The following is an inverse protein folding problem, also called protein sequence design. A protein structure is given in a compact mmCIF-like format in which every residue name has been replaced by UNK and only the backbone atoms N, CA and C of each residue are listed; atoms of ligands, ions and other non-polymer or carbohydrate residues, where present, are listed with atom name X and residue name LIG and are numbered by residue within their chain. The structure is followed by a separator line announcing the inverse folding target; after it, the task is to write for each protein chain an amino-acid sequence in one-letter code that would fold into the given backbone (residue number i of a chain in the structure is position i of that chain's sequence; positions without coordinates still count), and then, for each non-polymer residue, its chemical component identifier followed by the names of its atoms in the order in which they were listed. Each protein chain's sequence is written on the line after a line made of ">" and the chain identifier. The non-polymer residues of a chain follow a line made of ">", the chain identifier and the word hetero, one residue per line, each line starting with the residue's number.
data_IF_412151141308
#
_entry.id   IF_412151141308
#
_cell.length_a   1.000
_cell.length_b   1.000
_cell.length_c   1.000
_cell.angle_alpha   90.00
_cell.angle_beta   90.00
_cell.angle_gamma   90.00
#
_symmetry.space_group_name_H-M   'P 1'
#
loop_
_entity.id
_entity.type
_entity.pdbx_description
1 polymer ?
#
# COMPACT_ATOMS: atom_id res chain seq x y z
N UNK A 1 -4.65 -0.16 17.55
CA UNK A 1 -6.22 -0.48 17.34
C UNK A 1 -6.42 0.05 15.46
N UNK A 2 -7.83 -0.89 15.33
CA UNK A 2 -8.18 -0.92 13.70
C UNK A 2 -7.98 0.21 12.65
N UNK A 3 -7.64 1.06 11.60
CA UNK A 3 -7.73 1.75 11.14
C UNK A 3 -9.17 2.67 11.10
N UNK A 4 -9.70 3.26 11.42
CA UNK A 4 -11.37 4.04 11.76
C UNK A 4 -12.19 3.79 9.85
N UNK A 5 -12.71 2.38 10.05
CA UNK A 5 -13.41 1.89 9.06
C UNK A 5 -14.12 3.73 8.25
N UNK A 6 -14.16 3.43 7.09
CA UNK A 6 -14.85 4.57 6.01
C UNK A 6 -15.98 5.27 6.37
N UNK A 7 -16.32 6.29 6.93
CA UNK A 7 -17.68 7.14 6.96
C UNK A 7 -18.49 6.97 5.84
N UNK A 8 -19.08 6.19 5.20
CA UNK A 8 -19.83 6.23 4.03
C UNK A 8 -20.69 7.73 4.34
N UNK A 9 -20.71 8.92 3.60
CA UNK A 9 -21.34 10.23 3.64
C UNK A 9 -22.28 10.22 2.37
N UNK A 10 -23.10 10.72 2.45
CA UNK A 10 -23.50 11.09 0.96
C UNK A 10 -22.76 12.11 0.15
N UNK A 11 -21.76 13.69 1.00
CA UNK A 11 -20.66 13.54 0.17
C UNK A 11 -19.63 13.04 -0.15
N UNK A 12 -19.31 12.18 0.61
CA UNK A 12 -17.90 11.39 0.41
C UNK A 12 -18.62 10.00 -1.29
N UNK A 13 -19.57 10.00 -1.15
CA UNK A 13 -20.36 9.20 -2.44
C UNK A 13 -20.28 10.35 -3.52
N UNK A 14 -21.04 11.47 -3.72
CA UNK A 14 -20.84 12.19 -4.19
C UNK A 14 -18.94 12.41 -5.04
N UNK A 15 -18.24 12.69 -3.86
CA UNK A 15 -16.94 13.02 -4.29
C UNK A 15 -15.92 11.94 -5.16
N UNK A 16 -16.42 10.12 -4.40
CA UNK A 16 -16.50 9.22 -5.36
C UNK A 16 -16.47 9.35 -6.87
N UNK A 17 -17.92 9.29 -7.10
CA UNK A 17 -18.24 9.49 -8.09
C UNK A 17 -17.52 10.76 -9.20
N UNK A 18 -17.49 11.84 -8.45
CA UNK A 18 -16.47 12.80 -9.79
C UNK A 18 -14.85 12.15 -9.92
N UNK A 19 -14.81 11.46 -8.88
CA UNK A 19 -13.33 10.46 -9.14
C UNK A 19 -14.02 9.86 -10.38
N UNK A 20 -14.75 8.70 -10.26
CA UNK A 20 -14.83 7.77 -11.21
C UNK A 20 -15.62 8.54 -12.63
N UNK A 21 -16.40 9.12 -12.82
CA UNK A 21 -16.65 9.67 -13.89
C UNK A 21 -15.48 10.61 -14.58
N UNK A 22 -15.08 11.33 -13.77
CA UNK A 22 -14.18 12.58 -14.42
C UNK A 22 -15.27 13.84 -14.47
N UNK A 23 -16.62 13.53 -14.25
CA UNK A 23 -17.23 14.90 -14.78
C UNK A 23 -16.57 16.22 -14.13
N UNK A 24 -16.41 17.53 -14.84
CA UNK A 24 -16.21 18.61 -14.73
C UNK A 24 -14.80 18.54 -13.97
N UNK A 25 -13.76 17.43 -14.81
CA UNK A 25 -12.68 17.44 -14.38
C UNK A 25 -11.96 18.23 -15.35
N UNK A 26 -10.65 19.57 -14.78
CA UNK A 26 -9.90 20.07 -15.04
C UNK A 26 -8.45 19.87 -15.54
N UNK A 27 -8.12 19.15 -15.53
CA UNK A 27 -6.99 18.14 -14.94
C UNK A 27 -7.06 16.99 -15.55
N UNK A 28 -5.59 16.65 -16.33
CA UNK A 28 -5.38 14.82 -16.38
C UNK A 28 -3.99 14.45 -15.37
N UNK A 29 -3.86 13.21 -14.61
CA UNK A 29 -3.16 12.62 -14.27
C UNK A 29 -2.80 11.22 -15.62
N UNK A 30 -1.49 11.43 -16.22
CA UNK A 30 -1.11 10.23 -16.74
C UNK A 30 -0.65 9.42 -16.38
N UNK A 31 -0.65 8.38 -16.23
CA UNK A 31 0.29 7.49 -15.57
C UNK A 31 0.43 6.12 -16.90
N UNK A 32 1.35 5.82 -17.98
CA UNK A 32 1.04 4.55 -18.87
C UNK A 32 0.22 4.81 -19.62
N UNK A 33 -0.65 3.81 -19.70
CA UNK A 33 -1.90 3.77 -20.83
C UNK A 33 -3.27 4.08 -20.02
N UNK A 34 -3.57 4.55 -18.88
CA UNK A 34 -3.77 5.34 -17.68
C UNK A 34 -4.20 6.67 -17.59
N UNK A 35 -5.35 7.23 -18.20
CA UNK A 35 -5.78 8.84 -17.72
C UNK A 35 -6.17 9.06 -16.68
N UNK A 36 -6.14 9.66 -15.69
CA UNK A 36 -7.27 9.89 -14.37
C UNK A 36 -7.80 11.45 -14.65
N UNK A 37 -8.88 11.77 -15.16
CA UNK A 37 -9.59 12.62 -15.17
C UNK A 37 -9.52 13.06 -13.70
N UNK A 38 -9.17 14.34 -13.12
CA UNK A 38 -9.11 14.82 -11.84
C UNK A 38 -9.42 16.52 -11.99
N UNK A 39 -10.25 16.90 -10.92
CA UNK A 39 -10.26 18.64 -10.17
C UNK A 39 -8.84 18.77 -9.80
N UNK A 40 -8.64 19.85 -10.20
CA UNK A 40 -7.21 20.46 -9.56
C UNK A 40 -8.02 21.05 -8.20
N UNK A 41 -8.99 21.87 -8.17
CA UNK A 41 -9.56 22.13 -6.95
C UNK A 41 -9.18 20.77 -5.61
N UNK A 42 -9.84 19.79 -6.01
CA UNK A 42 -9.34 18.24 -5.14
C UNK A 42 -8.46 18.22 -4.63
N UNK A 43 -7.22 18.05 -5.95
CA UNK A 43 -6.18 17.54 -5.65
C UNK A 43 -4.98 18.93 -5.37
N UNK A 44 -4.22 20.29 -5.77
CA UNK A 44 -3.76 20.94 -5.46
C UNK A 44 -4.17 21.46 -3.89
N UNK A 45 -5.36 21.36 -3.67
CA UNK A 45 -5.52 21.99 -2.33
C UNK A 45 -5.05 20.94 -1.08
N UNK A 46 -5.07 19.79 -1.66
CA UNK A 46 -4.44 18.70 -0.56
C UNK A 46 -2.99 18.59 -1.05
N UNK A 47 -1.77 18.78 -2.22
CA UNK A 47 -1.10 18.43 -2.50
C UNK A 47 -0.27 19.64 -3.02
N UNK A 48 0.83 20.35 -1.95
CA UNK A 48 1.65 21.24 -2.87
C UNK A 48 2.47 20.88 -3.60
N UNK A 49 2.67 19.61 -3.88
CA UNK A 49 4.04 19.13 -5.17
C UNK A 49 3.10 18.90 -6.48
N UNK A 50 1.25 18.65 -6.36
CA UNK A 50 0.86 18.69 -7.57
C UNK A 50 0.14 20.08 -7.44
N UNK A 51 0.04 21.46 -6.92
CA UNK A 51 -0.26 23.01 -7.20
C UNK A 51 0.98 23.08 -7.81
N UNK A 52 2.44 23.28 -7.17
CA UNK A 52 3.23 23.77 -7.63
C UNK A 52 4.01 22.89 -9.20
N UNK A 53 3.56 21.91 -9.86
CA UNK A 53 3.90 21.23 -10.67
C UNK A 53 3.06 21.68 -11.84
N UNK A 54 2.49 22.29 -11.32
CA UNK A 54 0.71 22.91 -12.20
C UNK A 54 1.53 24.48 -12.45
N UNK A 55 1.31 25.23 -11.59
CA UNK A 55 2.04 26.92 -11.63
C UNK A 55 3.08 26.91 -12.25
N UNK A 56 4.36 26.03 -12.30
CA UNK A 56 5.40 25.79 -13.17
C UNK A 56 4.76 25.99 -15.00
N UNK A 57 4.02 25.20 -15.01
CA UNK A 57 3.25 25.20 -16.35
C UNK A 57 2.73 26.13 -16.99
N UNK A 58 3.58 27.75 -16.92
CA UNK A 58 3.40 29.08 -17.52
C UNK A 58 2.13 29.38 -18.61
N UNK A 59 1.61 28.57 -19.40
CA UNK A 59 0.60 28.23 -20.74
C UNK A 59 -0.50 28.29 -20.10
N UNK A 60 -1.45 29.26 -19.76
CA UNK A 60 -2.98 29.66 -19.20
C UNK A 60 -3.23 29.24 -20.70
N UNK A 61 -4.21 28.50 -20.89
CA UNK A 61 -5.21 28.08 -21.34
C UNK A 61 -5.42 26.61 -21.73
N UNK A 62 -6.51 26.00 -21.39
CA UNK A 62 -6.18 24.52 -21.02
C UNK A 62 -6.89 23.37 -20.44
N UNK A 63 -7.15 22.06 -20.11
CA UNK A 63 -6.59 20.81 -19.85
C UNK A 63 -5.02 20.66 -19.66
N UNK A 64 -4.90 20.84 -18.06
CA UNK A 64 -3.18 20.82 -17.56
C UNK A 64 -3.15 19.10 -17.56
N UNK A 65 -1.68 18.62 -17.98
CA UNK A 65 -1.80 17.43 -17.66
C UNK A 65 -0.24 17.09 -16.87
N UNK A 66 -0.50 16.01 -16.37
CA UNK A 66 1.12 15.25 -15.11
C UNK A 66 1.18 14.11 -15.89
N UNK A 67 2.62 14.26 -16.36
CA UNK A 67 2.59 12.63 -16.86
C UNK A 67 3.55 11.91 -15.42
N UNK A 68 3.11 10.84 -15.16
CA UNK A 68 3.80 10.13 -13.97
C UNK A 68 4.12 8.38 -14.53
N UNK A 69 5.27 7.79 -13.79
CA UNK A 69 5.75 6.00 -14.79
C UNK A 69 4.52 5.75 -14.56
N UNK A 70 4.50 4.72 -15.34
CA UNK A 70 3.74 3.89 -15.68
C UNK A 70 3.41 3.05 -14.61
N UNK A 71 4.36 2.47 -14.13
CA UNK A 71 5.04 1.44 -13.01
C UNK A 71 3.96 1.73 -11.27
N UNK A 72 3.66 3.20 -11.27
CA UNK A 72 3.12 4.06 -10.40
C UNK A 72 1.69 3.90 -10.39
N UNK A 73 0.79 3.37 -11.43
CA UNK A 73 -1.00 3.68 -11.94
C UNK A 73 -1.66 2.89 -10.44
N UNK A 74 -1.30 2.03 -10.53
CA UNK A 74 -1.96 1.43 -9.27
C UNK A 74 -1.87 2.24 -7.56
N UNK A 75 -0.89 2.89 -7.37
CA UNK A 75 -0.41 3.87 -6.00
C UNK A 75 -0.55 4.86 -6.16
N UNK A 76 -0.71 5.30 -7.88
CA UNK A 76 -1.81 6.88 -7.83
C UNK A 76 -3.00 6.95 -7.74
N UNK A 77 -3.48 5.43 -8.39
CA UNK A 77 -4.84 5.51 -8.36
C UNK A 77 -5.39 5.53 -6.52
N UNK A 78 -4.36 5.14 -5.72
CA UNK A 78 -4.91 4.86 -4.49
C UNK A 78 -4.92 5.97 -3.68
N UNK A 79 -3.57 7.12 -4.44
CA UNK A 79 -3.38 8.51 -3.65
C UNK A 79 -4.72 9.52 -4.38
N UNK A 80 -4.80 9.06 -5.24
CA UNK A 80 -6.50 9.75 -5.88
C UNK A 80 -7.55 9.35 -5.03
N UNK A 81 -7.55 7.98 -5.06
CA UNK A 81 -8.77 7.55 -3.87
C UNK A 81 -8.67 8.20 -2.27
N UNK A 82 -7.54 8.76 -1.92
CA UNK A 82 -7.77 9.08 -0.98
C UNK A 82 -7.53 10.66 -1.17
N UNK A 83 -7.57 11.56 -1.84
CA UNK A 83 -7.65 12.53 -2.12
C UNK A 83 -9.18 13.27 -2.37
N UNK A 84 -9.85 12.05 -2.94
CA UNK A 84 -11.62 11.87 -2.85
C UNK A 84 -12.52 11.63 -1.61
N UNK A 85 -12.03 10.81 -1.32
CA UNK A 85 -12.67 9.86 -0.24
C UNK A 85 -12.40 9.63 1.31
N UNK A 86 -11.13 10.03 1.65
CA UNK A 86 -9.86 9.83 3.12
C UNK A 86 -9.21 8.89 3.28
N UNK A 87 -9.82 7.84 2.20
CA UNK A 87 -9.80 6.65 2.09
C UNK A 87 -8.98 5.46 1.12
N UNK A 88 -8.49 4.55 1.18
CA UNK A 88 -7.94 3.69 -0.57
C UNK A 88 -7.46 2.24 -0.15
N UNK A 89 -8.20 1.50 -0.92
CA UNK A 89 -8.04 0.02 -0.49
C UNK A 89 -6.48 -0.30 -1.22
N UNK A 90 -6.49 -1.49 0.07
CA UNK A 90 -5.50 -2.33 0.40
C UNK A 90 -5.75 -3.56 -1.13
N UNK A 91 -6.77 -3.99 -1.30
CA UNK A 91 -7.06 -5.11 -2.11
C UNK A 91 -7.83 -4.21 -3.06
N UNK A 92 -7.62 -4.39 -4.65
CA UNK A 92 -8.31 -3.86 -5.52
C UNK A 92 -8.21 -1.77 -5.95
N UNK A 93 -9.10 -1.47 -6.26
CA UNK A 93 -9.26 -0.09 -6.66
C UNK A 93 -10.71 0.48 -7.04
N UNK A 94 -10.79 1.55 -6.35
CA UNK A 94 -12.08 2.36 -6.62
C UNK A 94 -11.87 2.80 -8.14
N UNK A 95 -10.67 3.43 -8.78
CA UNK A 95 -11.24 3.56 -10.43
C UNK A 95 -10.96 2.30 -11.04
N UNK A 96 -11.61 1.77 -11.98
CA UNK A 96 -10.99 0.25 -12.80
C UNK A 96 -9.87 0.80 -13.39
N UNK A 97 -8.54 0.07 -13.10
CA UNK A 97 -7.46 0.22 -13.65
C UNK A 97 -7.54 -1.58 -14.68
N UNK A 98 -8.39 -0.91 -15.69
CA UNK A 98 -8.37 -2.25 -16.80
C UNK A 98 -7.26 -2.60 -17.11
N UNK A 99 -6.40 -3.93 -16.56
CA UNK A 99 -5.55 -4.25 -17.75
C UNK A 99 -6.59 -4.46 -18.85
N UNK A 100 -6.26 -4.00 -20.05
CA UNK A 100 -6.90 -4.22 -21.33
C UNK A 100 -6.25 -5.62 -21.69
N UNK A 101 -6.52 -6.93 -21.42
CA UNK A 101 -7.00 -7.80 -21.83
C UNK A 101 -7.26 -7.63 -23.19
N UNK A 102 -6.65 -7.80 -24.22
CA UNK A 102 -7.26 -7.36 -25.79
C UNK A 102 -8.17 -9.39 -25.74
N UNK A 103 -9.96 -8.63 -25.30
CA UNK A 103 -10.53 -9.04 -25.65
C UNK A 103 -11.90 -8.07 -25.10
N UNK A 104 -12.39 -7.34 -25.61
CA UNK A 104 -13.93 -7.02 -25.72
C UNK A 104 -14.02 -6.56 -27.25
N UNK A 105 -13.15 -6.73 -28.40
CA UNK A 105 -14.03 -6.72 -29.69
C UNK A 105 -15.02 -7.35 -29.87
N UNK A 106 -16.58 -7.20 -29.23
CA UNK A 106 -17.35 -7.53 -29.28
C UNK A 106 -17.60 -6.38 -30.32
N UNK A 107 -17.73 -6.48 -31.57
CA UNK A 107 -18.46 -6.29 -32.91
C UNK A 107 -19.08 -7.23 -33.44
N UNK A 108 -20.17 -7.37 -33.64
CA UNK A 108 -21.38 -7.56 -34.13
C UNK A 108 -21.14 -8.72 -35.37
N UNK A 109 -21.62 -10.07 -35.25
CA UNK A 109 -21.58 -10.28 -36.85
C UNK A 109 -21.43 -10.47 -37.99
N UNK A 110 -20.97 -11.14 -39.03
CA UNK A 110 -21.19 -11.95 -39.85
C UNK A 110 -19.75 -12.20 -40.42
N UNK A 111 -19.67 -13.82 -40.96
CA UNK A 111 -19.64 -14.56 -41.49
C UNK A 111 -18.64 -15.77 -41.71
N UNK A 112 -19.15 -17.15 -42.63
CA UNK A 112 -18.10 -17.73 -42.63
C UNK A 112 -16.59 -18.27 -43.20
N UNK A 113 -15.81 -18.87 -42.88
CA UNK A 113 -15.58 -20.12 -43.44
C UNK A 113 -14.48 -21.06 -42.86
N UNK A 114 -14.21 -22.25 -43.32
CA UNK A 114 -12.95 -22.88 -42.56
C UNK A 114 -11.93 -23.14 -42.94
N UNK A 115 -10.41 -22.78 -42.26
CA UNK A 115 -9.70 -24.06 -42.34
C UNK A 115 -9.19 -24.30 -41.17
N UNK A 116 -8.35 -25.48 -40.83
CA UNK A 116 -7.55 -26.06 -39.83
C UNK A 116 -6.18 -25.76 -40.06
N UNK A 117 -5.12 -24.90 -39.19
CA UNK A 117 -4.30 -25.09 -38.41
C UNK A 117 -3.91 -25.52 -37.10
N UNK A 118 -3.13 -26.68 -36.79
CA UNK A 118 -2.75 -27.14 -35.48
C UNK A 118 -2.47 -26.29 -34.48
N UNK A 119 -2.75 -26.85 -33.30
CA UNK A 119 -2.48 -27.36 -31.80
C UNK A 119 -0.46 -26.49 -31.73
N UNK A 120 -0.59 -25.52 -30.72
CA UNK A 120 0.83 -25.33 -30.08
C UNK A 120 0.24 -24.32 -28.73
N UNK A 121 -0.70 -24.71 -28.15
CA UNK A 121 -1.36 -24.17 -26.47
C UNK A 121 -0.23 -24.57 -25.64
N UNK A 122 1.25 -23.49 -25.86
CA UNK A 122 1.52 -23.03 -24.31
C UNK A 122 0.56 -22.95 -23.28
N UNK A 123 0.32 -23.35 -22.59
CA UNK A 123 -0.64 -23.26 -21.16
C UNK A 123 0.13 -22.57 -20.13
N UNK A 124 0.01 -21.26 -20.28
CA UNK A 124 0.18 -20.57 -19.42
C UNK A 124 -0.99 -20.52 -17.83
N UNK A 125 -0.66 -21.24 -17.04
CA UNK A 125 -1.25 -21.68 -16.35
C UNK A 125 -1.53 -20.64 -15.81
N UNK A 126 -2.97 -20.08 -15.27
CA UNK A 126 -3.41 -18.92 -14.40
C UNK A 126 -3.20 -18.96 -13.16
N UNK A 127 -2.02 -18.72 -12.85
CA UNK A 127 -1.86 -19.24 -11.07
C UNK A 127 -2.66 -18.44 -10.28
N UNK A 128 -3.21 -18.89 -9.95
CA UNK A 128 -4.40 -18.08 -8.59
C UNK A 128 -3.12 -17.93 -7.50
N UNK A 129 -3.21 -16.62 -6.86
CA UNK A 129 -2.53 -16.37 -6.23
C UNK A 129 -2.53 -17.29 -4.96
N UNK A 130 -1.34 -17.64 -4.15
CA UNK A 130 -1.24 -18.12 -2.55
C UNK A 130 -1.96 -17.15 -1.63
N UNK A 131 -2.44 -17.69 -0.82
CA UNK A 131 -3.06 -16.40 0.35
C UNK A 131 -2.09 -16.20 1.23
N UNK A 132 -0.73 -16.89 1.27
CA UNK A 132 0.17 -16.03 1.49
C UNK A 132 1.05 -14.53 0.36
N UNK A 133 1.08 -14.77 -0.31
CA UNK A 133 1.62 -13.53 -1.47
C UNK A 133 0.38 -12.81 -1.50
N UNK A 134 -1.23 -12.93 -1.50
CA UNK A 134 -1.92 -11.95 -1.24
C UNK A 134 -1.75 -11.21 0.20
N UNK A 135 -1.59 -11.57 1.00
CA UNK A 135 -1.37 -10.84 2.33
C UNK A 135 0.10 -10.34 2.03
N UNK A 136 1.02 -10.23 1.82
CA UNK A 136 2.52 -9.80 1.37
C UNK A 136 1.41 -8.53 0.57
N UNK A 137 1.40 -9.01 -0.56
CA UNK A 137 0.95 -7.94 -1.30
C UNK A 137 -0.05 -6.45 -0.93
N UNK A 138 -0.91 -7.00 0.07
CA UNK A 138 -1.50 -5.91 1.10
C UNK A 138 -0.42 -4.96 1.52
N UNK A 139 0.11 -5.50 2.68
CA UNK A 139 1.26 -5.00 3.38
C UNK A 139 1.99 -4.25 2.71
N UNK A 140 2.74 -4.73 1.03
CA UNK A 140 3.63 -3.55 0.39
C UNK A 140 2.75 -2.56 -0.39
N UNK A 141 1.62 -3.01 -0.43
CA UNK A 141 1.13 -1.68 -0.78
C UNK A 141 0.64 -0.67 -0.27
N UNK A 142 0.72 -0.71 1.38
CA UNK A 142 0.56 0.17 2.50
C UNK A 142 2.05 1.05 1.87
N UNK A 143 2.92 0.29 1.84
CA UNK A 143 4.73 0.81 2.03
C UNK A 143 4.74 1.85 0.93
N UNK A 144 3.97 1.17 -0.24
CA UNK A 144 4.01 1.60 -2.06
C UNK A 144 3.01 3.40 -1.58
N UNK A 145 1.98 3.34 -1.13
CA UNK A 145 1.44 4.29 -0.88
C UNK A 145 1.72 5.32 0.04
N UNK A 146 2.78 5.10 1.18
CA UNK A 146 3.36 5.94 1.73
C UNK A 146 4.26 6.72 1.60
N UNK A 147 5.51 6.05 0.86
CA UNK A 147 6.26 6.71 -0.17
C UNK A 147 5.67 7.24 -1.84
N UNK A 148 4.63 7.00 -2.25
CA UNK A 148 4.09 7.94 -2.81
C UNK A 148 3.09 9.50 -2.11
N UNK A 149 2.77 9.38 -0.84
CA UNK A 149 2.56 10.06 -0.13
C UNK A 149 3.13 11.02 0.10
N UNK A 150 4.80 11.05 0.41
CA UNK A 150 5.64 11.77 0.83
C UNK A 150 5.62 12.31 -0.43
N UNK A 151 6.24 11.93 -2.05
CA UNK A 151 6.94 12.35 -3.09
C UNK A 151 5.04 13.41 -3.35
N UNK A 152 4.42 13.21 -3.21
CA UNK A 152 3.19 13.84 -3.20
C UNK A 152 2.48 15.50 -1.67
N UNK A 153 3.34 15.18 -1.21
CA UNK A 153 3.82 15.69 0.62
C UNK A 153 1.94 15.61 1.32
N UNK A 154 1.46 14.54 1.54
CA UNK A 154 0.28 14.07 1.88
C UNK A 154 0.46 13.63 3.14
N UNK A 155 0.57 14.31 4.37
CA UNK A 155 0.74 14.43 5.50
C UNK A 155 -0.20 12.86 6.00
N UNK A 156 -1.82 13.33 5.95
CA UNK A 156 -2.84 12.38 6.03
C UNK A 156 -2.65 10.93 5.62
N UNK A 157 -2.31 10.96 4.11
CA UNK A 157 -2.12 9.70 3.66
C UNK A 157 -1.16 8.76 3.79
N UNK A 158 0.09 9.53 4.41
CA UNK A 158 1.62 8.80 5.04
C UNK A 158 0.90 8.26 6.34
N UNK A 159 0.22 8.99 7.40
CA UNK A 159 -0.26 8.40 8.47
C UNK A 159 -1.43 7.10 8.09
N UNK A 160 -2.13 7.55 7.70
CA UNK A 160 -3.63 6.19 7.24
C UNK A 160 -2.72 5.23 6.60
N UNK A 161 -1.31 4.87 6.22
CA UNK A 161 -0.24 3.87 5.59
C UNK A 161 0.07 3.43 6.82
N UNK A 162 0.73 3.87 7.50
CA UNK A 162 1.62 3.49 8.85
C UNK A 162 0.34 3.01 9.48
N UNK A 163 -1.09 3.24 9.35
CA UNK A 163 -1.86 2.66 10.66
C UNK A 163 -2.53 1.52 9.92
N UNK A 164 -2.17 1.25 8.40
CA UNK A 164 -3.37 0.02 7.74
C UNK A 164 -1.63 -0.78 7.78
N UNK A 165 -0.66 -0.51 7.62
CA UNK A 165 0.85 -1.67 8.08
C UNK A 165 1.18 -2.17 9.25
N UNK A 166 0.84 -1.07 10.14
CA UNK A 166 0.36 -1.27 11.74
C UNK A 166 -0.18 -2.59 12.19
N UNK A 167 -1.99 -1.93 11.31
CA UNK A 167 -2.49 -3.39 11.66
C UNK A 167 -2.67 -4.40 10.77
N UNK A 168 -2.12 -5.14 9.64
CA UNK A 168 -1.88 -5.76 8.70
C UNK A 168 -0.55 -6.37 9.56
N UNK A 169 0.67 -6.08 10.65
CA UNK A 169 1.64 -6.55 10.87
C UNK A 169 0.96 -6.99 12.11
N UNK A 170 0.09 -6.73 13.04
CA UNK A 170 -0.13 -6.97 14.15
C UNK A 170 -1.00 -7.95 14.16
N UNK A 171 -1.59 -8.48 13.01
CA UNK A 171 -2.83 -9.43 12.41
C UNK A 171 -2.05 -10.77 11.83
N UNK A 172 -0.92 -10.43 11.40
CA UNK A 172 0.01 -11.33 10.15
C UNK A 172 0.86 -11.97 10.65
N UNK A 173 1.48 -11.66 11.89
CA UNK A 173 2.44 -11.98 12.45
C UNK A 173 3.16 -13.23 12.40
N UNK A 174 2.12 -14.27 12.94
CA UNK A 174 2.22 -15.63 12.33
C UNK A 174 2.32 -16.24 11.11
N UNK A 175 2.16 -15.30 10.21
CA UNK A 175 1.56 -15.89 8.90
C UNK A 175 2.86 -15.51 7.71
N UNK A 176 3.30 -16.69 7.32
CA UNK A 176 4.78 -16.50 5.99
C UNK A 176 4.83 -15.62 5.56
N UNK A 177 4.11 -14.91 5.48
CA UNK A 177 3.45 -13.38 4.95
C UNK A 177 4.30 -12.22 5.55
N UNK A 178 4.60 -12.30 6.50
CA UNK A 178 5.07 -11.45 7.63
C UNK A 178 6.81 -11.11 7.53
N UNK A 179 7.51 -12.34 7.42
CA UNK A 179 8.28 -12.76 6.98
C UNK A 179 9.14 -12.65 5.65
N UNK A 180 8.39 -12.70 4.65
CA UNK A 180 8.18 -12.25 3.63
C UNK A 180 8.22 -10.66 3.10
N UNK A 181 7.24 -10.19 3.78
CA UNK A 181 7.43 -8.51 4.09
C UNK A 181 8.65 -8.18 4.97
N UNK A 182 8.96 -8.52 5.83
CA UNK A 182 10.09 -8.08 6.54
C UNK A 182 11.49 -8.14 5.99
N UNK A 183 11.54 -9.03 4.99
CA UNK A 183 12.35 -8.86 4.24
C UNK A 183 12.60 -7.96 2.56
N UNK A 184 10.85 -7.92 2.36
CA UNK A 184 10.89 -6.96 1.68
C UNK A 184 11.43 -5.19 1.92
N UNK A 185 10.69 -4.93 2.90
CA UNK A 185 10.49 -3.71 3.97
C UNK A 185 12.12 -3.16 3.70
N UNK A 186 13.13 -4.34 4.49
CA UNK A 186 14.19 -4.35 4.98
C UNK A 186 15.61 -3.84 4.30
N UNK A 187 14.58 -4.29 2.79
CA UNK A 187 15.58 -4.37 1.40
C UNK A 187 15.00 -3.19 0.93
N UNK A 188 13.93 -2.20 0.61
CA UNK A 188 13.84 -1.93 0.09
C UNK A 188 13.46 0.07 0.57
N UNK A 189 13.27 0.20 2.02
CA UNK A 189 12.75 0.94 2.82
C UNK A 189 14.25 1.40 3.68
N UNK A 190 14.82 2.73 3.56
CA UNK A 190 15.95 2.96 4.52
C UNK A 190 15.82 2.60 5.97
N UNK A 191 16.89 2.35 6.79
CA UNK A 191 16.41 1.93 8.05
C UNK A 191 16.25 3.31 9.01
N UNK A 192 15.57 3.31 10.26
CA UNK A 192 14.79 4.16 11.05
C UNK A 192 13.20 4.51 10.59
N UNK A 193 12.85 3.86 9.31
CA UNK A 193 11.87 4.12 8.73
C UNK A 193 10.29 3.93 9.50
N UNK A 194 9.36 4.46 9.75
CA UNK A 194 8.15 3.71 10.17
C UNK A 194 7.81 2.61 10.25
N UNK A 195 7.89 2.02 9.14
CA UNK A 195 8.02 0.94 8.57
C UNK A 195 8.72 -0.29 9.66
N UNK A 196 10.11 0.19 9.80
CA UNK A 196 11.17 -0.33 10.76
C UNK A 196 10.67 -0.52 11.83
N UNK A 197 10.32 0.50 12.38
CA UNK A 197 9.70 0.82 13.97
C UNK A 197 8.61 -0.24 13.93
N UNK A 198 7.68 -0.05 13.55
CA UNK A 198 6.23 -1.28 13.56
C UNK A 198 6.77 -2.58 13.73
N UNK A 199 7.72 -3.38 12.68
CA UNK A 199 8.73 -3.85 12.74
C UNK A 199 9.34 -4.80 13.80
N UNK A 200 9.88 -4.02 14.30
CA UNK A 200 10.71 -4.11 15.47
C UNK A 200 9.37 -4.33 16.59
N UNK A 201 8.64 -3.15 16.71
CA UNK A 201 7.45 -3.30 17.63
C UNK A 201 6.73 -4.79 17.59
N UNK A 202 6.00 -5.30 16.79
CA UNK A 202 5.61 -6.45 16.74
C UNK A 202 6.04 -7.94 16.71
N UNK A 203 7.88 -7.19 16.53
CA UNK A 203 8.61 -9.10 16.48
C UNK A 203 8.66 -8.96 18.18
N UNK A 204 9.20 -7.40 18.74
CA UNK A 204 9.54 -7.55 19.92
C UNK A 204 8.17 -8.23 21.29
N UNK A 205 6.99 -7.95 20.82
CA UNK A 205 5.79 -8.02 21.27
C UNK A 205 5.57 -9.50 21.11
N UNK A 206 5.90 -10.22 20.14
CA UNK A 206 5.40 -11.64 19.89
C UNK A 206 6.68 -12.59 20.00
N UNK A 207 8.09 -12.29 20.20
CA UNK A 207 9.27 -12.60 20.36
C UNK A 207 9.53 -14.00 21.18
N UNK A 208 8.59 -14.70 21.76
CA UNK A 208 8.45 -15.68 22.67
C UNK A 208 8.04 -16.77 21.29
N UNK A 209 6.78 -16.52 21.05
CA UNK A 209 6.54 -16.94 20.18
C UNK A 209 7.32 -17.42 18.46
N UNK A 210 7.84 -16.41 18.26
CA UNK A 210 8.67 -16.01 17.18
C UNK A 210 9.42 -17.00 17.14
N UNK A 211 10.76 -16.82 17.93
CA UNK A 211 11.85 -17.69 18.72
C UNK A 211 11.45 -19.49 18.71
N UNK A 212 10.24 -19.73 19.25
CA UNK A 212 10.08 -20.97 19.43
C UNK A 212 9.64 -21.60 18.50
N UNK A 213 9.14 -21.29 17.26
CA UNK A 213 8.62 -21.22 16.00
C UNK A 213 10.30 -21.79 15.47
N UNK A 214 10.91 -20.68 15.81
CA UNK A 214 12.15 -21.15 15.23
C UNK A 214 12.18 -20.18 13.78
N UNK A 215 11.57 -20.26 12.99
CA UNK A 215 11.48 -18.87 11.93
C UNK A 215 12.09 -17.68 11.56
N UNK A 216 11.85 -16.88 12.84
CA UNK A 216 12.27 -15.77 12.71
C UNK A 216 14.03 -15.63 12.99
N UNK A 217 14.82 -16.96 13.20
CA UNK A 217 16.18 -16.68 13.65
C UNK A 217 17.59 -16.40 12.34
N UNK A 218 16.65 -16.88 11.36
CA UNK A 218 17.37 -16.88 9.97
C UNK A 218 17.43 -15.23 9.40
N UNK A 219 16.14 -14.66 9.79
CA UNK A 219 15.90 -13.47 9.54
C UNK A 219 16.33 -12.36 10.20
N UNK A 220 16.47 -12.48 11.67
CA UNK A 220 17.44 -11.59 12.51
C UNK A 220 18.83 -11.91 12.25
N UNK A 221 19.26 -12.84 11.30
CA UNK A 221 20.94 -13.49 11.53
C UNK A 221 21.31 -12.28 10.07
N UNK A 222 20.06 -12.59 9.28
CA UNK A 222 20.29 -11.75 7.92
C UNK A 222 20.74 -10.32 7.75
N UNK A 223 19.47 -9.59 9.00
CA UNK A 223 18.96 -8.12 9.43
C UNK A 223 19.39 -8.04 10.64
N UNK A 224 21.05 -8.05 10.79
CA UNK A 224 21.80 -7.70 12.00
C UNK A 224 20.95 -6.10 12.51
N UNK A 225 21.18 -5.34 11.85
CA UNK A 225 20.74 -4.17 12.22
C UNK A 225 19.08 -3.72 12.59
N UNK A 226 18.20 -5.04 12.98
CA UNK A 226 16.70 -5.55 12.80
C UNK A 226 16.91 -6.12 14.43
N UNK A 227 17.98 -7.23 14.32
CA UNK A 227 18.13 -7.90 15.96
C UNK A 227 18.42 -7.13 16.69
N UNK A 228 19.68 -6.07 16.30
CA UNK A 228 20.28 -5.27 17.61
C UNK A 228 18.77 -4.43 18.12
N UNK A 229 18.27 -3.88 16.66
CA UNK A 229 16.86 -2.68 17.31
C UNK A 229 15.74 -3.54 18.33
N UNK A 230 15.18 -5.08 17.83
CA UNK A 230 14.51 -5.47 18.69
C UNK A 230 15.10 -5.88 20.30
N UNK A 231 16.49 -6.16 20.14
CA UNK A 231 17.06 -6.59 21.32
C UNK A 231 17.12 -5.12 22.46
N UNK A 232 17.34 -4.16 21.96
CA UNK A 232 17.01 -2.33 22.32
C UNK A 232 16.08 -2.75 22.98
N UNK A 233 14.90 -2.87 22.17
CA UNK A 233 13.15 -2.57 22.31
C UNK A 233 12.90 -3.81 23.44
N UNK A 234 13.74 -4.83 23.74
CA UNK A 234 12.87 -5.73 24.49
C UNK A 234 13.78 -5.33 26.06
N UNK A 235 14.84 -5.05 26.15
CA UNK A 235 15.58 -4.11 27.29
C UNK A 235 14.70 -3.13 27.64
N UNK A 236 14.45 -2.13 26.92
CA UNK A 236 13.74 -0.52 27.02
C UNK A 236 12.59 -1.10 27.42
N UNK A 237 11.47 -2.19 27.21
CA UNK A 237 10.20 -2.47 27.24
C UNK A 237 10.55 -3.30 28.35
N UNK A 238 11.49 -3.46 29.23
CA UNK A 238 11.74 -4.47 30.22
C UNK A 238 10.94 -6.08 30.04
N UNK A 239 11.41 -6.67 28.83
CA UNK A 239 10.96 -7.81 28.76
C UNK A 239 12.22 -8.90 28.55
N UNK A 240 13.81 -8.10 28.84
CA UNK A 240 14.26 -8.58 29.09
C UNK A 240 15.21 -7.68 30.30
N UNK A 241 15.17 -8.61 31.39
CA UNK A 241 15.58 -8.37 32.47
C UNK A 241 16.56 -8.54 33.08
N UNK A 242 17.96 -7.50 34.04
CA UNK A 242 19.08 -7.91 34.35
C UNK A 242 18.90 -8.37 35.57
N UNK A 243 20.00 -9.85 36.14
CA UNK A 243 20.09 -10.43 36.91
C UNK A 243 19.57 -9.82 38.25
N UNK A 244 19.76 -8.92 38.31
CA UNK A 244 19.81 -8.42 39.59
C UNK A 244 17.84 -7.41 39.59
N UNK A 245 17.54 -7.33 38.76
CA UNK A 245 16.04 -6.37 38.72
C UNK A 245 14.50 -8.10 39.02
N UNK A 246 14.54 -7.62 40.00
CA UNK A 246 13.24 -7.92 40.45
C UNK A 246 12.27 -7.52 39.61
N UNK A 247 11.20 -8.42 39.39
CA UNK A 247 10.00 -8.11 38.96
C UNK A 247 9.29 -7.35 39.56
N UNK A 248 8.93 -6.17 39.60
CA UNK A 248 8.21 -4.93 40.20
C UNK A 248 6.16 -5.62 40.57
N UNK A 249 6.29 -6.47 41.69
CA UNK A 249 5.08 -6.40 42.11
C UNK A 249 4.16 -5.54 42.13
N UNK A 250 3.64 -4.89 41.26
CA UNK A 250 2.44 -4.24 41.18
C UNK A 250 0.88 -4.60 42.13
N UNK A 251 1.11 -4.12 43.06
CA UNK A 251 -0.37 -4.03 43.37
C UNK A 251 -1.34 -5.53 43.49
N UNK A 252 -1.02 -6.41 45.02
CA UNK A 252 -2.24 -7.00 45.67
C UNK A 252 -2.78 -5.91 46.65
N UNK A 253 -3.41 -4.96 46.51
CA UNK A 253 -4.52 -4.06 47.23
C UNK A 253 -6.03 -4.91 47.57
N UNK A 254 -6.80 -5.72 48.11
CA UNK A 254 -7.98 -5.84 48.53
C UNK A 254 -8.60 -5.32 48.19
#
# INVERSE_FOLDING_TARGET
>A
MAPPAPVHTPFTNTLRNLLLKGHLSDMQIICGDFTFNVHRVIVCSQSSFLHDALDSQFEETGMREITLPASDCETVERVLSYMYIQDYKEDGHVVPLGRKSQQDDLDSDEDEDSSAISIGSARTSLHIPTETALKSTVALVNVQVYLAAEKFDLSGLKKLAEEKFTYWARNNWKSTAFFDVIQDVMTAVPPGSKFEEVLIMVISENIKGLVKDGVIIPLLEKFGGLAAAVIARLVCTGRVTGPNERPSSRYQKN
#
